data_IF_232510745136
#
_entry.id   IF_232510745136
#
_cell.length_a   1.000
_cell.length_b   1.000
_cell.length_c   1.000
_cell.angle_alpha   90.00
_cell.angle_beta   90.00
_cell.angle_gamma   90.00
#
_symmetry.space_group_name_H-M   'P 1'
#
loop_
_entity.id
_entity.type
_entity.pdbx_description
1 polymer ?
#
# COMPACT_ATOMS: atom_id res chain seq x y z
N UNK A 1 3.19 -24.82 27.88
CA UNK A 1 2.20 -24.10 28.11
C UNK A 1 2.31 -23.09 29.39
N UNK A 2 2.61 -21.84 29.29
CA UNK A 2 2.74 -21.20 29.93
C UNK A 2 1.76 -20.18 30.53
N UNK A 3 1.30 -20.68 31.69
CA UNK A 3 0.29 -19.92 32.25
C UNK A 3 0.43 -18.68 32.32
N UNK A 4 0.01 -17.35 31.30
CA UNK A 4 -0.16 -16.44 31.52
C UNK A 4 -0.63 -15.79 33.08
N UNK A 5 1.02 -15.46 34.03
CA UNK A 5 0.49 -14.69 34.90
C UNK A 5 0.05 -13.45 34.66
N UNK A 6 -1.41 -13.00 34.68
CA UNK A 6 -1.90 -11.94 34.54
C UNK A 6 -1.21 -10.81 35.04
N UNK A 7 0.09 -10.28 34.56
CA UNK A 7 0.56 -9.10 34.63
C UNK A 7 -0.56 -7.78 34.48
N UNK A 8 -0.42 -7.20 35.21
CA UNK A 8 -1.48 -5.61 35.23
C UNK A 8 -0.73 -4.72 34.70
N UNK A 9 -0.07 -5.61 32.83
CA UNK A 9 0.85 -4.26 32.78
C UNK A 9 -0.25 -2.92 31.94
N UNK A 10 0.19 -1.99 31.65
CA UNK A 10 -0.63 -1.12 30.83
C UNK A 10 -0.56 -1.36 29.30
N UNK A 11 -1.72 -0.95 28.65
CA UNK A 11 -1.74 -1.13 27.40
C UNK A 11 -2.04 0.29 27.02
N UNK A 12 -1.45 0.88 25.57
CA UNK A 12 -1.11 2.21 25.32
C UNK A 12 -1.58 1.96 23.67
N UNK A 13 -2.14 2.70 22.84
CA UNK A 13 -2.57 2.70 21.53
C UNK A 13 -2.11 4.00 20.59
N UNK A 14 -1.67 3.91 19.45
CA UNK A 14 -1.08 4.99 18.34
C UNK A 14 -2.12 4.47 17.40
N UNK A 15 -3.12 5.68 16.67
CA UNK A 15 -3.64 5.94 16.07
C UNK A 15 -3.01 6.67 14.78
N UNK A 16 -2.17 5.23 13.80
CA UNK A 16 -1.79 5.91 12.93
C UNK A 16 -2.28 6.57 11.03
N UNK A 17 -1.19 7.50 10.63
CA UNK A 17 -1.76 7.96 9.67
C UNK A 17 -0.17 7.83 8.62
N UNK A 18 -0.60 7.50 7.22
CA UNK A 18 0.36 7.66 6.08
C UNK A 18 -0.55 8.72 4.97
N UNK A 19 0.70 10.02 4.74
CA UNK A 19 0.21 10.63 3.82
C UNK A 19 -1.15 11.78 4.03
N UNK A 20 -1.63 11.81 5.20
CA UNK A 20 -2.69 12.57 5.10
C UNK A 20 -4.12 11.26 5.51
N UNK A 21 -3.96 10.06 5.43
CA UNK A 21 -4.95 8.87 5.31
C UNK A 21 -4.37 7.96 6.76
N UNK A 22 -5.75 8.00 7.55
CA UNK A 22 -5.44 7.24 8.49
C UNK A 22 -5.68 5.61 8.38
N UNK A 23 -4.37 5.03 8.36
CA UNK A 23 -4.31 3.62 8.34
C UNK A 23 -4.67 2.60 9.27
N UNK A 24 -5.07 3.11 10.49
CA UNK A 24 -5.30 2.01 11.83
C UNK A 24 -4.62 2.03 12.80
N UNK A 25 -5.07 1.28 13.52
CA UNK A 25 -4.56 1.54 15.43
C UNK A 25 -3.36 0.53 15.53
N UNK A 26 -2.30 0.86 16.13
CA UNK A 26 -1.32 -0.50 17.09
C UNK A 26 -1.45 -0.14 18.21
N UNK A 27 -1.39 -1.44 19.24
CA UNK A 27 -1.58 -1.57 20.57
C UNK A 27 -0.72 -1.75 21.33
N UNK A 28 -0.04 -1.54 21.78
CA UNK A 28 0.74 -1.94 22.60
C UNK A 28 0.69 -2.41 24.13
N UNK A 29 2.01 -3.27 24.64
CA UNK A 29 1.37 -4.13 25.93
C UNK A 29 2.78 -3.31 26.60
N UNK A 30 3.10 -2.35 27.49
CA UNK A 30 4.11 -1.75 28.18
C UNK A 30 4.68 -2.77 29.35
N UNK A 31 5.62 -3.44 29.52
CA UNK A 31 6.72 -3.80 30.68
C UNK A 31 6.97 -3.40 31.95
N UNK A 32 5.78 -2.67 32.62
CA UNK A 32 6.12 -2.02 33.51
C UNK A 32 5.99 -2.96 34.93
N UNK A 33 6.02 -4.32 34.85
CA UNK A 33 6.93 -5.01 36.03
C UNK A 33 8.20 -5.13 35.82
N UNK A 34 8.77 -4.82 34.71
CA UNK A 34 10.58 -5.26 34.24
C UNK A 34 10.93 -3.74 34.16
N UNK A 35 10.26 -2.74 33.65
CA UNK A 35 11.00 -1.55 33.55
C UNK A 35 9.75 -0.17 33.54
N UNK A 36 9.52 -0.41 35.14
CA UNK A 36 8.29 0.40 35.22
C UNK A 36 8.52 2.12 34.86
N UNK A 37 9.75 2.58 35.26
CA UNK A 37 10.19 4.28 34.80
C UNK A 37 10.10 4.35 33.02
N UNK A 38 10.41 3.22 31.91
CA UNK A 38 10.52 3.48 30.91
C UNK A 38 8.86 3.38 30.75
N UNK A 39 8.42 2.08 31.04
CA UNK A 39 7.13 2.36 30.73
C UNK A 39 6.10 3.35 31.06
N UNK A 40 6.29 4.24 32.16
CA UNK A 40 5.79 5.19 32.65
C UNK A 40 5.62 6.30 31.67
N UNK A 41 7.15 6.16 31.18
CA UNK A 41 7.99 7.78 30.41
C UNK A 41 6.92 7.40 29.05
N UNK A 42 7.07 6.43 28.39
CA UNK A 42 6.22 6.31 27.49
C UNK A 42 4.40 6.07 27.39
N UNK A 43 3.93 5.73 28.40
CA UNK A 43 2.74 5.91 28.67
C UNK A 43 1.72 7.07 28.94
N UNK A 44 2.31 8.09 29.75
CA UNK A 44 2.65 9.17 29.97
C UNK A 44 2.85 10.26 28.84
N UNK A 45 3.51 9.95 27.85
CA UNK A 45 3.74 10.66 26.55
C UNK A 45 2.40 10.32 25.53
N UNK A 46 1.84 8.99 25.90
CA UNK A 46 0.73 8.04 24.85
C UNK A 46 -0.08 9.69 25.56
N UNK A 47 -0.34 9.65 26.78
CA UNK A 47 -1.84 10.33 27.11
C UNK A 47 -1.49 11.78 27.46
N UNK A 48 -0.43 12.30 27.49
CA UNK A 48 0.34 13.96 27.67
C UNK A 48 -0.03 14.69 28.61
N UNK A 49 -0.68 13.68 29.60
CA UNK A 49 -0.94 14.40 31.19
C UNK A 49 0.21 15.15 31.68
N UNK A 50 1.29 15.09 31.43
CA UNK A 50 2.14 15.84 32.20
C UNK A 50 2.63 16.96 31.47
N UNK A 51 1.51 17.65 30.50
CA UNK A 51 1.56 19.10 30.33
C UNK A 51 2.71 19.69 29.17
N UNK A 52 3.36 20.43 29.62
CA UNK A 52 4.15 21.35 28.51
C UNK A 52 5.45 20.72 29.26
N UNK A 53 6.77 20.42 28.47
CA UNK A 53 8.20 19.98 28.73
C UNK A 53 9.03 20.90 29.11
N UNK A 54 9.56 21.02 30.43
CA UNK A 54 10.30 22.39 31.02
C UNK A 54 11.24 22.72 29.66
N UNK A 55 12.09 21.77 29.07
CA UNK A 55 13.12 22.39 28.47
C UNK A 55 12.91 22.37 27.02
N UNK A 56 12.27 21.79 26.22
CA UNK A 56 11.37 21.91 24.54
C UNK A 56 10.31 23.17 24.88
N UNK A 57 9.56 23.00 25.52
CA UNK A 57 8.69 24.02 25.71
C UNK A 57 7.13 23.72 24.50
N UNK A 58 7.22 22.28 24.35
CA UNK A 58 5.88 21.49 23.69
C UNK A 58 5.45 20.47 24.26
N UNK A 59 3.90 20.52 24.30
CA UNK A 59 3.94 19.23 24.93
C UNK A 59 4.13 17.77 24.91
N UNK A 60 4.06 17.56 26.36
CA UNK A 60 4.83 15.65 26.44
C UNK A 60 3.83 14.88 25.75
N UNK A 61 3.30 15.01 24.64
CA UNK A 61 2.59 13.98 23.88
C UNK A 61 2.71 13.79 22.43
N UNK A 62 2.63 12.11 22.24
CA UNK A 62 2.88 11.70 20.80
C UNK A 62 1.68 12.34 19.86
N UNK A 63 0.85 12.59 20.07
CA UNK A 63 -0.42 13.06 19.30
C UNK A 63 0.30 14.03 18.26
N UNK A 64 0.40 13.70 17.22
CA UNK A 64 1.21 14.73 16.31
C UNK A 64 2.44 14.42 15.58
N UNK A 65 3.32 13.23 16.32
CA UNK A 65 4.27 13.52 16.34
C UNK A 65 4.82 12.32 15.15
N UNK A 66 5.68 12.57 14.37
CA UNK A 66 6.45 11.54 13.45
C UNK A 66 7.05 10.37 13.76
N UNK A 67 6.58 9.56 12.47
CA UNK A 67 8.19 8.71 12.33
C UNK A 67 8.87 8.85 11.25
N UNK A 68 9.92 9.68 12.07
CA UNK A 68 11.09 10.32 10.85
C UNK A 68 12.18 9.46 10.25
N UNK A 69 12.27 8.59 10.79
CA UNK A 69 13.19 7.42 10.18
C UNK A 69 12.48 6.10 10.21
N UNK A 70 12.57 5.35 9.24
CA UNK A 70 11.80 4.21 8.68
C UNK A 70 13.38 3.42 7.84
N UNK A 71 13.47 1.87 8.40
CA UNK A 71 14.27 1.23 7.91
C UNK A 71 13.63 0.07 7.60
N UNK A 72 13.27 -0.21 6.25
CA UNK A 72 12.81 -1.69 6.42
C UNK A 72 13.81 -2.93 6.44
N UNK A 73 13.00 -4.16 6.65
CA UNK A 73 13.38 -4.72 7.31
C UNK A 73 14.71 -4.87 8.87
N UNK A 74 14.36 -3.68 9.02
CA UNK A 74 14.86 -3.55 10.59
C UNK A 74 14.07 -2.67 11.61
N UNK A 75 13.88 -1.44 11.83
CA UNK A 75 12.93 -0.82 12.56
C UNK A 75 12.28 0.24 11.83
N UNK A 76 11.03 0.73 12.33
CA UNK A 76 10.36 2.21 12.30
C UNK A 76 10.38 2.87 13.39
N UNK A 77 11.25 4.63 13.56
CA UNK A 77 11.73 5.47 14.59
C UNK A 77 11.08 6.38 14.40
N UNK A 78 10.33 6.59 15.99
CA UNK A 78 9.53 7.83 15.85
C UNK A 78 9.54 8.59 17.73
N UNK A 79 9.01 9.35 18.03
CA UNK A 79 8.85 9.79 19.15
C UNK A 79 9.64 10.75 19.39
N UNK A 80 10.37 11.95 18.24
CA UNK A 80 10.56 13.15 18.10
C UNK A 80 9.34 13.80 18.59
N UNK A 81 9.31 14.06 19.89
CA UNK A 81 7.80 15.29 20.43
C UNK A 81 8.41 16.58 19.91
N UNK A 82 9.32 17.38 19.52
CA UNK A 82 9.69 18.77 19.75
C UNK A 82 10.13 19.06 18.22
N UNK A 83 11.70 18.16 17.73
CA UNK A 83 11.73 18.77 16.40
C UNK A 83 11.12 17.91 15.18
N UNK A 84 10.88 16.90 15.38
CA UNK A 84 10.18 15.63 14.55
C UNK A 84 11.12 15.30 13.49
N UNK A 85 12.56 15.28 13.71
CA UNK A 85 13.92 14.96 12.87
C UNK A 85 14.53 14.31 13.28
N UNK A 86 14.30 13.53 14.85
CA UNK A 86 15.27 12.74 15.44
C UNK A 86 16.35 13.56 16.11
N UNK A 87 16.21 14.84 16.30
CA UNK A 87 17.55 15.70 17.21
C UNK A 87 17.19 15.91 18.10
N UNK A 88 15.30 15.90 18.41
CA UNK A 88 14.88 16.86 19.71
C UNK A 88 14.45 15.22 20.64
N UNK A 89 13.32 15.77 21.43
CA UNK A 89 12.57 14.78 22.19
C UNK A 89 12.89 15.20 23.76
N UNK A 90 12.42 14.86 24.69
CA UNK A 90 12.49 14.90 26.45
C UNK A 90 11.09 13.73 27.32
N UNK A 91 11.73 13.82 27.78
CA UNK A 91 11.47 12.67 28.95
C UNK A 91 10.70 13.33 29.74
N UNK A 92 9.31 12.38 30.47
CA UNK A 92 8.52 12.93 31.32
C UNK A 92 9.43 13.44 32.78
N UNK A 93 10.43 12.68 32.64
CA UNK A 93 11.29 12.95 33.87
C UNK A 93 12.93 14.30 33.56
N UNK A 94 12.24 15.03 32.49
CA UNK A 94 13.50 15.89 31.72
C UNK A 94 13.88 15.51 30.61
N UNK A 95 15.07 16.02 30.49
CA UNK A 95 15.89 15.86 28.58
C UNK A 95 16.03 14.73 28.61
N UNK A 96 16.99 13.74 29.95
CA UNK A 96 17.21 12.54 29.35
C UNK A 96 16.84 11.81 30.72
N UNK A 97 16.69 10.45 30.96
CA UNK A 97 16.80 9.53 31.78
C UNK A 97 17.56 8.08 31.53
N UNK A 98 18.10 7.49 32.29
CA UNK A 98 19.13 6.69 32.51
C UNK A 98 18.36 5.57 31.73
N UNK A 99 19.37 4.33 31.29
CA UNK A 99 18.87 3.12 30.86
C UNK A 99 18.23 1.80 32.36
N UNK A 100 17.04 1.94 31.96
CA UNK A 100 16.58 0.89 33.65
C UNK A 100 16.98 -0.28 33.68
N UNK A 101 16.60 -1.08 32.69
CA UNK A 101 17.73 -2.71 32.79
C UNK A 101 18.21 -3.40 31.30
N UNK A 102 18.61 -4.30 30.65
CA UNK A 102 18.85 -4.64 29.44
C UNK A 102 18.19 -6.48 29.75
N UNK A 103 17.41 -6.85 30.42
CA UNK A 103 16.86 -8.08 31.07
C UNK A 103 16.02 -8.51 29.28
N UNK A 104 15.42 -7.70 28.90
CA UNK A 104 14.39 -7.71 28.18
C UNK A 104 15.37 -8.00 26.09
N UNK A 105 15.13 -8.72 25.67
CA UNK A 105 16.14 -8.98 24.27
C UNK A 105 14.88 -8.63 23.15
N UNK A 106 15.74 -8.21 21.65
CA UNK A 106 15.41 -7.69 20.98
C UNK A 106 14.59 -8.93 20.07
N UNK A 107 14.35 -9.73 20.19
CA UNK A 107 14.17 -11.41 20.28
C UNK A 107 13.21 -11.58 18.68
N UNK A 108 11.99 -10.87 18.36
CA UNK A 108 10.99 -10.55 17.83
C UNK A 108 10.52 -9.04 17.18
N UNK A 109 9.96 -9.20 16.01
CA UNK A 109 9.09 -8.05 15.66
C UNK A 109 7.91 -7.71 16.35
N UNK A 110 8.18 -6.46 16.43
CA UNK A 110 7.09 -5.69 16.98
C UNK A 110 7.52 -5.27 18.93
N UNK A 111 8.82 -5.72 18.95
CA UNK A 111 9.45 -4.94 20.30
C UNK A 111 9.36 -3.80 20.17
N UNK A 112 9.14 -2.93 21.06
CA UNK A 112 9.65 -1.70 21.47
C UNK A 112 10.46 -1.24 22.43
N UNK A 113 11.09 -0.09 21.93
CA UNK A 113 12.98 -0.21 22.84
C UNK A 113 13.38 1.43 22.73
N UNK A 114 13.43 1.89 23.23
CA UNK A 114 14.25 3.42 23.36
C UNK A 114 15.65 3.69 22.56
N UNK A 115 14.89 4.99 21.76
CA UNK A 115 16.38 5.00 20.94
C UNK A 115 16.80 5.99 21.88
N UNK A 116 18.54 6.24 21.80
CA UNK A 116 19.13 6.75 22.60
C UNK A 116 20.45 7.60 21.88
N UNK A 117 21.08 8.49 22.26
CA UNK A 117 22.20 8.66 21.49
C UNK A 117 24.07 7.96 22.72
N UNK A 118 23.97 7.18 23.44
CA UNK A 118 24.94 6.68 23.89
C UNK A 118 24.08 5.74 25.55
N UNK A 119 24.67 5.30 26.74
CA UNK A 119 24.21 5.10 27.32
C UNK A 119 23.33 6.02 28.38
N UNK A 120 22.40 5.91 29.19
CA UNK A 120 21.39 6.78 30.08
C UNK A 120 21.30 7.85 29.39
N UNK A 121 20.84 7.90 28.02
CA UNK A 121 20.39 9.50 26.99
C UNK A 121 18.94 8.88 26.59
N UNK A 122 17.80 8.07 27.51
CA UNK A 122 16.84 7.65 27.14
C UNK A 122 16.06 9.32 26.91
N UNK A 123 15.28 9.96 26.20
CA UNK A 123 14.14 10.49 25.99
C UNK A 123 12.45 10.19 25.71
N UNK A 124 12.08 10.59 24.75
CA UNK A 124 10.73 10.58 24.30
C UNK A 124 10.98 9.73 23.38
N UNK A 125 12.00 9.51 22.22
CA UNK A 125 12.46 8.88 20.88
C UNK A 125 12.29 7.28 21.13
N UNK A 126 11.64 6.69 20.43
CA UNK A 126 11.19 4.56 20.41
C UNK A 126 11.67 4.30 18.99
N UNK A 127 11.57 3.25 18.88
CA UNK A 127 11.35 2.39 17.57
C UNK A 127 10.73 1.06 18.33
N UNK A 128 10.33 0.75 16.92
CA UNK A 128 9.32 -0.28 16.51
C UNK A 128 9.84 -1.66 16.06
N UNK A 129 10.54 -2.54 16.26
CA UNK A 129 11.41 -3.33 15.31
C UNK A 129 10.21 -4.55 14.31
N UNK A 130 11.13 -4.38 13.03
CA UNK A 130 10.48 -5.08 12.15
C UNK A 130 11.08 -6.58 11.77
N UNK A 131 12.07 -6.98 12.55
CA UNK A 131 12.17 -8.30 12.45
C UNK A 131 12.99 -8.18 13.80
N UNK A 132 14.48 -9.69 13.99
CA UNK A 132 15.07 -10.11 15.04
C UNK A 132 16.75 -8.65 15.22
N UNK A 133 16.35 -8.11 16.26
CA UNK A 133 17.55 -7.08 16.23
C UNK A 133 18.28 -7.14 17.43
N UNK A 134 19.33 -8.61 17.62
CA UNK A 134 20.28 -8.51 18.83
C UNK A 134 21.32 -7.92 19.02
N UNK A 135 21.64 -7.17 17.89
CA UNK A 135 22.85 -6.38 17.99
C UNK A 135 22.18 -5.18 18.69
N UNK A 136 21.45 -4.95 18.77
CA UNK A 136 20.75 -3.89 19.91
C UNK A 136 20.51 -4.34 21.18
N UNK A 137 20.67 -5.33 21.87
CA UNK A 137 20.94 -6.15 23.09
C UNK A 137 21.80 -5.64 23.81
N UNK A 138 21.63 -5.05 25.19
CA UNK A 138 22.60 -4.64 26.06
C UNK A 138 22.72 -2.98 25.65
N UNK A 139 22.27 -2.28 24.79
CA UNK A 139 22.27 -0.78 24.16
C UNK A 139 21.12 0.19 24.09
N UNK A 140 19.86 -0.92 24.14
CA UNK A 140 18.19 0.15 24.07
C UNK A 140 17.59 -0.87 25.08
N UNK A 141 16.87 -0.20 25.71
CA UNK A 141 15.99 -0.70 27.09
C UNK A 141 14.54 -1.08 26.04
N UNK A 142 14.67 -2.36 25.89
CA UNK A 142 12.92 -2.75 25.19
C UNK A 142 12.37 -2.82 27.15
N UNK A 143 10.69 -1.66 25.98
CA UNK A 143 10.15 -1.91 27.16
C UNK A 143 8.65 -2.35 27.17
N UNK A 144 8.23 -2.15 25.97
CA UNK A 144 6.72 -2.82 25.34
C UNK A 144 7.15 -3.86 23.61
N UNK A 145 6.20 -4.18 24.11
CA UNK A 145 5.42 -5.04 22.55
C UNK A 145 4.36 -4.83 22.08
N UNK A 146 4.22 -4.65 20.56
CA UNK A 146 3.09 -4.70 19.79
C UNK A 146 2.59 -5.99 19.92
N UNK A 147 0.99 -5.91 20.22
CA UNK A 147 -0.48 -6.94 20.52
C UNK A 147 -0.84 -6.89 19.63
N UNK A 148 -1.48 -5.73 18.72
CA UNK A 148 -2.43 -5.88 18.21
C UNK A 148 -1.72 -4.56 16.72
N UNK A 149 -2.62 -4.51 15.64
CA UNK A 149 -2.12 -4.12 14.91
C UNK A 149 -0.48 -3.73 13.96
N UNK A 150 -0.10 -4.89 14.22
CA UNK A 150 1.25 -5.17 13.48
C UNK A 150 1.76 -5.23 11.74
N UNK A 151 0.67 -5.19 11.11
CA UNK A 151 -0.09 -4.95 10.04
C UNK A 151 0.02 -3.75 9.84
N UNK A 152 0.03 -2.62 10.51
CA UNK A 152 -0.29 -1.26 10.98
C UNK A 152 1.03 -0.55 10.41
N UNK A 153 2.13 -1.06 11.62
CA UNK A 153 3.69 -1.63 11.49
C UNK A 153 4.45 -1.69 10.46
N UNK A 154 3.53 -2.83 9.76
CA UNK A 154 4.64 -3.11 8.03
C UNK A 154 4.10 -2.33 7.13
N UNK A 155 2.67 -1.17 7.24
CA UNK A 155 2.11 -0.09 6.25
C UNK A 155 3.67 0.69 6.81
N UNK A 156 3.94 0.94 7.57
CA UNK A 156 4.61 2.14 7.88
C UNK A 156 5.98 1.58 7.28
N UNK A 157 6.62 0.24 7.62
CA UNK A 157 7.93 -0.04 7.33
C UNK A 157 7.93 -0.01 5.21
N UNK A 158 6.61 0.04 4.65
CA UNK A 158 7.15 -0.07 3.40
C UNK A 158 6.93 1.35 2.58
N UNK A 159 6.26 2.49 3.44
CA UNK A 159 6.30 3.41 3.22
C UNK A 159 7.53 3.62 2.33
N UNK A 160 7.82 4.75 1.00
CA UNK A 160 8.76 4.91 0.40
C UNK A 160 9.83 5.71 1.18
N UNK A 161 11.36 5.52 1.24
CA UNK A 161 11.79 6.48 2.05
C UNK A 161 12.77 7.35 1.56
N UNK A 162 13.32 8.54 1.46
CA UNK A 162 14.33 9.17 1.12
C UNK A 162 15.61 9.35 1.46
N UNK A 163 16.19 10.60 1.92
CA UNK A 163 17.85 10.48 2.19
C UNK A 163 17.07 10.34 3.78
N UNK A 164 17.98 9.89 4.58
CA UNK A 164 18.45 9.92 5.80
C UNK A 164 17.68 8.92 6.39
N UNK A 165 16.97 7.82 5.38
CA UNK A 165 15.70 6.89 5.60
C UNK A 165 14.61 7.34 5.95
N UNK A 166 14.61 8.68 5.53
CA UNK A 166 13.08 9.38 6.11
C UNK A 166 11.86 8.53 5.16
N UNK A 167 10.64 8.82 5.62
CA UNK A 167 9.59 8.91 4.80
C UNK A 167 9.19 9.58 3.77
N UNK A 168 9.03 9.07 3.18
CA UNK A 168 8.52 10.63 1.70
C UNK A 168 7.02 11.11 1.81
N UNK A 169 6.26 10.49 2.00
CA UNK A 169 4.95 10.87 3.21
C UNK A 169 5.15 11.02 4.48
N UNK A 170 4.42 11.84 4.75
CA UNK A 170 4.47 11.87 6.25
C UNK A 170 3.63 10.67 6.89
N UNK A 171 4.18 10.13 8.02
CA UNK A 171 3.93 9.23 8.46
C UNK A 171 3.43 9.76 10.46
N UNK A 172 2.31 9.42 10.93
CA UNK A 172 1.98 10.37 11.93
C UNK A 172 0.99 9.81 12.77
N UNK A 173 1.23 9.53 14.02
CA UNK A 173 0.28 9.09 15.07
C UNK A 173 -0.42 10.33 15.44
N UNK A 174 -1.93 9.98 14.77
CA UNK A 174 -2.44 11.28 15.07
C UNK A 174 -3.66 11.06 16.26
N UNK A 175 -3.66 10.11 16.65
CA UNK A 175 -3.95 10.14 17.96
C UNK A 175 -3.31 9.51 18.45
N UNK A 176 -3.30 9.28 19.84
CA UNK A 176 -2.39 8.06 21.33
C UNK A 176 -3.31 8.17 22.56
N UNK A 177 -3.12 7.23 23.51
CA UNK A 177 -3.48 6.76 24.64
C UNK A 177 -3.66 5.99 25.28
N UNK A 178 -3.87 6.07 26.93
CA UNK A 178 -3.99 4.68 26.75
C UNK A 178 -5.21 4.15 27.42
N UNK A 179 -5.19 2.72 27.31
CA UNK A 179 -6.37 1.60 27.28
C UNK A 179 -6.69 1.44 28.47
N UNK A 180 -7.69 1.35 29.20
CA UNK A 180 -7.76 1.23 30.37
C UNK A 180 -8.19 -0.28 30.44
N UNK A 181 -7.98 -0.42 31.67
CA UNK A 181 -8.53 -2.57 32.55
C UNK A 181 -9.64 -2.61 31.93
N UNK A 182 -9.86 -3.61 31.30
CA UNK A 182 -10.85 -4.63 30.55
C UNK A 182 -11.18 -3.75 28.96
N UNK A 183 -10.95 -2.32 29.01
CA UNK A 183 -11.54 -1.13 27.83
C UNK A 183 -11.23 -2.59 26.51
N UNK A 184 -11.97 -1.74 25.45
CA UNK A 184 -12.17 -2.11 24.26
C UNK A 184 -10.74 -1.91 23.24
N UNK A 185 -9.61 -2.78 22.72
CA UNK A 185 -8.53 -2.34 22.22
C UNK A 185 -8.88 -1.39 20.95
N UNK A 186 -9.92 -1.39 20.21
CA UNK A 186 -10.58 -0.27 19.48
C UNK A 186 -10.14 -0.76 18.31
N UNK A 187 -10.15 -2.05 17.43
CA UNK A 187 -9.20 -2.26 16.41
C UNK A 187 -10.12 -3.28 15.24
N UNK A 188 -11.75 -3.10 16.13
CA UNK A 188 -12.94 -3.45 15.42
C UNK A 188 -13.59 -2.51 15.45
N UNK A 189 -14.34 -2.40 14.41
CA UNK A 189 -15.44 -1.11 13.50
C UNK A 189 -14.66 0.33 13.44
N UNK A 190 -13.38 0.28 13.24
CA UNK A 190 -12.50 1.21 13.51
C UNK A 190 -12.59 2.63 12.77
N UNK A 191 -13.33 2.26 12.03
CA UNK A 191 -13.43 3.56 10.74
C UNK A 191 -15.41 3.54 11.24
N UNK A 192 -16.07 3.07 12.05
CA UNK A 192 -17.25 3.78 12.26
C UNK A 192 -18.39 3.54 11.47
N UNK A 193 -18.18 2.19 10.46
CA UNK A 193 -18.73 1.72 9.50
C UNK A 193 -19.35 0.76 9.72
N UNK A 194 -19.44 0.58 10.91
CA UNK A 194 -20.02 -1.08 11.40
C UNK A 194 -19.31 -2.51 10.74
N UNK A 195 -17.91 -2.27 10.24
CA UNK A 195 -16.98 -3.66 9.57
C UNK A 195 -16.22 -4.09 11.41
N UNK A 196 -17.43 -5.02 11.94
CA UNK A 196 -16.53 -5.52 13.26
C UNK A 196 -15.63 -6.38 13.09
N UNK A 197 -15.01 -6.80 11.85
CA UNK A 197 -13.72 -7.63 11.86
C UNK A 197 -12.42 -6.41 11.37
N UNK A 198 -11.49 -7.02 12.56
CA UNK A 198 -9.85 -6.03 12.33
C UNK A 198 -9.77 -5.71 10.83
N UNK A 199 -8.77 -5.10 10.35
CA UNK A 199 -8.02 -5.06 9.31
C UNK A 199 -7.21 -6.15 8.78
N UNK A 200 -6.42 -6.31 10.19
CA UNK A 200 -5.23 -7.12 9.52
C UNK A 200 -5.83 -8.60 10.20
N UNK A 201 -6.28 -10.06 9.24
CA UNK A 201 -7.13 -11.43 10.23
C UNK A 201 -6.12 -11.56 11.55
N UNK A 202 -4.27 -11.46 10.99
CA UNK A 202 -3.54 -12.13 12.56
C UNK A 202 -4.30 -11.15 13.74
N UNK A 203 -4.50 -10.19 14.04
CA UNK A 203 -5.27 -9.54 15.08
C UNK A 203 -6.85 -9.81 15.52
N UNK A 204 -7.32 -10.55 14.55
CA UNK A 204 -8.31 -11.54 15.33
C UNK A 204 -8.11 -12.89 16.67
N UNK A 205 -8.71 -12.58 17.87
CA UNK A 205 -8.56 -13.15 19.17
C UNK A 205 -8.55 -14.88 18.73
N UNK A 206 -10.18 -14.99 18.09
CA UNK A 206 -10.29 -16.20 17.75
C UNK A 206 -10.50 -16.59 16.18
N UNK A 207 -9.36 -17.32 15.95
CA UNK A 207 -9.56 -17.60 14.76
C UNK A 207 -10.05 -19.47 14.12
N UNK A 208 -10.83 -18.92 13.75
CA UNK A 208 -11.90 -20.21 13.01
C UNK A 208 -11.20 -21.40 12.31
N UNK A 209 -11.51 -22.66 12.28
CA UNK A 209 -11.10 -23.19 11.17
C UNK A 209 -11.96 -23.65 9.67
N UNK A 210 -13.34 -23.33 10.55
CA UNK A 210 -14.22 -23.33 9.24
C UNK A 210 -13.99 -21.85 8.19
N UNK A 211 -13.55 -22.81 6.89
CA UNK A 211 -13.58 -22.16 5.92
C UNK A 211 -14.82 -21.06 5.01
N UNK A 212 -15.79 -21.34 5.27
CA UNK A 212 -17.05 -21.08 5.35
C UNK A 212 -16.95 -19.43 6.04
N UNK A 213 -16.60 -19.38 7.33
CA UNK A 213 -16.47 -18.23 7.74
C UNK A 213 -15.32 -17.46 7.55
N UNK A 214 -14.53 -17.47 7.24
CA UNK A 214 -13.51 -16.98 6.15
C UNK A 214 -13.65 -16.20 5.13
N UNK A 215 -14.79 -17.08 4.22
CA UNK A 215 -15.19 -16.98 2.79
C UNK A 215 -16.20 -15.34 3.14
N UNK A 216 -16.97 -15.95 4.15
CA UNK A 216 -18.08 -14.97 5.04
C UNK A 216 -17.52 -13.30 5.00
N UNK A 217 -16.43 -13.12 6.10
CA UNK A 217 -15.78 -12.15 6.11
C UNK A 217 -14.91 -11.58 4.82
N UNK A 218 -14.53 -12.41 4.22
CA UNK A 218 -14.24 -12.10 2.70
C UNK A 218 -15.10 -11.27 1.68
N UNK A 219 -16.46 -12.03 1.58
CA UNK A 219 -17.95 -11.25 1.10
C UNK A 219 -18.17 -10.04 2.06
N UNK A 220 -17.96 -10.01 2.95
CA UNK A 220 -18.86 -8.78 3.94
C UNK A 220 -17.38 -7.39 3.44
N UNK A 221 -16.47 -7.82 3.50
CA UNK A 221 -15.19 -6.71 3.20
C UNK A 221 -15.75 -6.31 1.68
N UNK A 222 -15.66 -6.90 1.15
CA UNK A 222 -15.86 -6.59 -0.63
C UNK A 222 -16.86 -5.71 -0.49
N UNK A 223 -17.96 -6.33 -0.06
CA UNK A 223 -19.62 -5.75 0.05
C UNK A 223 -19.11 -4.14 1.12
N UNK A 224 -18.45 -4.02 1.88
CA UNK A 224 -18.14 -2.70 2.52
C UNK A 224 -17.30 -1.95 1.70
N UNK A 225 -16.23 -2.40 0.56
CA UNK A 225 -15.64 -2.08 -0.32
C UNK A 225 -16.24 -1.50 -1.70
N UNK A 226 -17.71 -2.24 -1.88
CA UNK A 226 -18.74 -1.82 -3.10
C UNK A 226 -19.19 -0.60 -2.52
N UNK A 227 -19.61 -0.67 -1.12
CA UNK A 227 -20.49 0.42 -0.10
C UNK A 227 -19.67 1.88 -0.38
N UNK A 228 -18.49 2.15 -0.21
CA UNK A 228 -17.72 2.79 -0.27
C UNK A 228 -17.14 3.11 -1.79
N UNK A 229 -17.67 2.32 -2.76
CA UNK A 229 -17.44 2.85 -3.98
C UNK A 229 -18.96 3.20 -4.93
N UNK A 230 -19.66 3.03 -4.25
CA UNK A 230 -21.10 4.06 -4.45
C UNK A 230 -20.91 5.07 -4.08
N UNK A 231 -20.26 5.46 -2.62
CA UNK A 231 -20.18 6.70 -2.45
C UNK A 231 -19.59 7.69 -2.96
N UNK A 232 -18.01 7.18 -3.93
CA UNK A 232 -17.41 7.60 -4.74
C UNK A 232 -16.26 7.84 -3.78
N UNK A 233 -15.91 7.29 -2.49
CA UNK A 233 -14.80 7.22 -1.97
C UNK A 233 -13.97 6.02 -1.99
N UNK A 234 -13.31 6.28 -3.31
CA UNK A 234 -12.67 5.25 -3.73
C UNK A 234 -11.04 4.27 -3.05
N UNK A 235 -10.96 5.66 -1.89
CA UNK A 235 -9.66 5.26 -0.44
C UNK A 235 -10.08 4.43 0.29
N UNK A 236 -11.48 3.95 0.46
CA UNK A 236 -11.60 3.04 1.25
C UNK A 236 -12.21 2.48 0.74
N UNK A 237 -12.79 2.51 -0.38
CA UNK A 237 -13.53 1.30 -1.23
C UNK A 237 -11.66 0.44 -1.51
N UNK A 238 -10.59 0.98 -1.58
CA UNK A 238 -9.16 0.18 -1.87
C UNK A 238 -9.35 -0.38 -0.68
N UNK A 239 -8.60 0.48 0.83
CA UNK A 239 -8.74 -0.50 1.68
C UNK A 239 -9.41 -1.41 1.68
N UNK A 240 -11.04 -1.72 1.67
CA UNK A 240 -11.45 -2.50 1.78
C UNK A 240 -11.19 -3.99 1.07
N UNK A 241 -11.59 -3.67 -0.21
CA UNK A 241 -10.98 -4.60 -1.00
C UNK A 241 -10.09 -5.37 -0.87
N UNK A 242 -8.60 -4.15 -0.24
CA UNK A 242 -7.36 -5.18 0.20
C UNK A 242 -7.21 -5.60 1.43
N UNK A 243 -8.25 -5.25 2.19
CA UNK A 243 -9.02 -5.82 3.83
C UNK A 243 -9.23 -7.56 2.86
N UNK A 244 -10.38 -7.51 2.31
CA UNK A 244 -10.98 -8.20 1.76
C UNK A 244 -9.81 -9.39 0.97
N UNK A 245 -8.72 -8.62 0.53
CA UNK A 245 -7.35 -10.11 -0.32
C UNK A 245 -6.61 -10.34 0.55
N UNK A 246 -6.15 -10.07 2.32
CA UNK A 246 -5.55 -10.14 3.24
C UNK A 246 -6.59 -11.45 3.97
N UNK A 247 -7.62 -11.34 4.28
CA UNK A 247 -8.42 -12.36 4.54
C UNK A 247 -8.76 -13.63 3.52
N UNK A 248 -8.82 -13.34 2.44
CA UNK A 248 -8.69 -14.17 1.37
C UNK A 248 -7.07 -15.34 1.34
N UNK A 249 -6.41 -14.48 1.57
CA UNK A 249 -4.48 -14.93 1.60
C UNK A 249 -4.90 -16.05 2.97
N UNK A 250 -5.56 -15.83 4.16
CA UNK A 250 -5.55 -16.66 5.07
C UNK A 250 -6.49 -18.18 4.90
N UNK A 251 -7.59 -18.18 4.03
CA UNK A 251 -8.51 -18.90 3.83
C UNK A 251 -7.29 -20.08 2.45
N UNK A 252 -6.80 -19.20 1.86
CA UNK A 252 -5.71 -20.48 1.23
C UNK A 252 -4.73 -21.29 1.85
N UNK A 253 -4.64 -21.12 3.07
CA UNK A 253 -3.99 -21.50 3.63
C UNK A 253 -4.71 -22.75 4.85
N UNK A 254 -5.69 -23.11 4.70
CA UNK A 254 -7.07 -23.88 5.03
C UNK A 254 -6.89 -25.06 4.81
N UNK A 255 -7.10 -26.57 5.54
CA UNK A 255 -7.07 -27.71 5.19
C UNK A 255 -8.65 -28.40 4.29
N UNK A 256 -9.51 -27.61 4.42
CA UNK A 256 -10.90 -27.89 3.76
C UNK A 256 -11.02 -27.61 2.59
N UNK A 257 -10.10 -26.89 2.28
CA UNK A 257 -9.95 -26.33 0.79
C UNK A 257 -10.57 -27.86 -0.47
N UNK A 258 -11.74 -27.62 -0.68
CA UNK A 258 -11.90 -28.63 -1.73
C UNK A 258 -12.18 -27.60 -3.07
N UNK A 259 -11.82 -28.44 -4.38
CA UNK A 259 -12.20 -27.89 -6.07
C UNK A 259 -13.11 -26.81 -5.70
N UNK A 260 -14.12 -26.65 -5.49
CA UNK A 260 -15.19 -26.09 -5.59
C UNK A 260 -15.40 -24.60 -4.77
N UNK A 261 -14.44 -24.70 -3.60
CA UNK A 261 -13.78 -23.63 -2.93
C UNK A 261 -12.59 -22.84 -3.27
N UNK A 262 -12.43 -23.58 -3.94
CA UNK A 262 -10.39 -23.25 -4.85
C UNK A 262 -11.31 -22.32 -6.20
N UNK A 263 -12.24 -22.75 -6.39
CA UNK A 263 -12.91 -22.41 -8.01
C UNK A 263 -13.53 -21.03 -7.15
N UNK A 264 -14.60 -20.98 -6.31
CA UNK A 264 -15.09 -20.16 -5.62
C UNK A 264 -14.43 -18.73 -4.88
N UNK A 265 -12.63 -19.08 -4.49
CA UNK A 265 -12.27 -18.19 -3.72
C UNK A 265 -11.35 -17.95 -5.02
N UNK A 266 -10.71 -17.92 -6.07
CA UNK A 266 -10.47 -17.78 -7.31
C UNK A 266 -11.24 -16.73 -7.76
N UNK A 267 -12.66 -16.85 -8.31
CA UNK A 267 -13.48 -16.54 -8.34
C UNK A 267 -13.78 -14.73 -7.77
N UNK A 268 -13.82 -15.25 -6.90
CA UNK A 268 -13.89 -13.92 -5.67
C UNK A 268 -12.67 -12.62 -5.58
N UNK A 269 -11.59 -13.43 -5.71
CA UNK A 269 -9.72 -12.51 -5.57
C UNK A 269 -9.69 -12.02 -7.13
N UNK A 270 -10.81 -12.42 -7.94
CA UNK A 270 -10.80 -12.26 -9.64
C UNK A 270 -11.66 -10.77 -9.86
N UNK A 271 -12.73 -10.75 -8.94
CA UNK A 271 -14.07 -9.89 -8.71
C UNK A 271 -13.09 -8.63 -7.91
N UNK A 272 -12.80 -8.90 -6.76
CA UNK A 272 -12.13 -7.97 -5.75
C UNK A 272 -10.99 -7.21 -6.60
N UNK A 273 -9.99 -7.69 -7.02
CA UNK A 273 -8.95 -7.17 -7.95
C UNK A 273 -9.46 -6.45 -9.27
N UNK A 274 -10.96 -6.87 -10.01
CA UNK A 274 -11.14 -6.33 -11.22
C UNK A 274 -11.95 -4.68 -10.39
N UNK A 275 -12.95 -5.02 -9.13
CA UNK A 275 -12.95 -3.71 -8.07
C UNK A 275 -12.17 -2.91 -7.59
N UNK A 276 -10.51 -3.36 -7.23
CA UNK A 276 -9.57 -2.95 -6.73
C UNK A 276 -9.29 -1.77 -8.32
N UNK A 277 -9.01 -2.17 -9.61
CA UNK A 277 -8.60 -1.69 -10.61
C UNK A 277 -9.32 -0.12 -10.94
N UNK A 278 -11.06 -0.66 -10.48
CA UNK A 278 -11.38 0.14 -11.04
C UNK A 278 -11.60 1.67 -9.78
N UNK A 279 -10.92 1.37 -8.96
CA UNK A 279 -10.67 2.77 -7.81
C UNK A 279 -9.56 3.17 -7.97
N UNK A 280 -8.65 2.09 -8.66
CA UNK A 280 -7.01 3.07 -8.92
C UNK A 280 -7.26 3.94 -10.52
N UNK A 281 -8.25 3.69 -11.20
CA UNK A 281 -8.28 4.49 -12.35
C UNK A 281 -8.78 5.83 -12.28
N UNK A 282 -10.21 5.33 -10.86
CA UNK A 282 -10.51 7.07 -10.52
C UNK A 282 -9.44 8.13 -9.80
N UNK A 283 -8.86 7.29 -9.08
CA UNK A 283 -7.83 7.74 -8.10
C UNK A 283 -6.25 8.23 -9.22
N UNK A 284 -6.36 8.08 -10.64
CA UNK A 284 -5.20 8.17 -10.97
C UNK A 284 -4.06 6.95 -11.24
N UNK A 285 -4.01 6.33 -10.19
CA UNK A 285 -3.17 5.01 -9.98
C UNK A 285 -3.02 4.46 -11.58
N UNK A 286 -2.77 4.82 -12.24
CA UNK A 286 -2.45 3.76 -13.82
C UNK A 286 -2.46 2.51 -13.90
N UNK A 287 -0.83 2.68 -13.40
CA UNK A 287 -0.04 1.34 -13.31
C UNK A 287 -0.67 0.44 -12.36
N UNK A 288 -0.97 0.81 -11.72
CA UNK A 288 -1.49 -0.05 -10.57
C UNK A 288 -3.04 -0.66 -10.80
N UNK A 289 -3.44 -0.03 -11.77
CA UNK A 289 -5.27 -0.46 -11.99
C UNK A 289 -4.59 -1.41 -13.12
N UNK A 290 -3.66 -0.69 -13.96
CA UNK A 290 -3.24 -2.16 -14.89
C UNK A 290 -2.43 -3.50 -14.14
N UNK A 291 -2.16 -3.49 -13.19
CA UNK A 291 -1.32 -4.60 -12.54
C UNK A 291 -2.41 -5.22 -11.70
N UNK A 292 -3.63 -4.98 -11.55
CA UNK A 292 -4.43 -5.17 -10.78
C UNK A 292 -6.27 -6.07 -11.89
N UNK A 293 -5.59 -5.45 -12.77
CA UNK A 293 -6.89 -5.67 -14.06
C UNK A 293 -5.92 -7.32 -14.51
N UNK A 294 -4.71 -6.98 -14.37
CA UNK A 294 -4.28 -7.99 -15.13
C UNK A 294 -4.14 -9.40 -13.71
N UNK A 295 -4.24 -9.08 -12.81
CA UNK A 295 -3.89 -10.35 -12.02
C UNK A 295 -4.89 -10.94 -11.74
N UNK A 296 -6.69 -9.98 -12.09
CA UNK A 296 -7.76 -10.08 -11.98
C UNK A 296 -7.82 -11.65 -13.24
N UNK A 297 -7.54 -11.47 -14.08
CA UNK A 297 -7.44 -11.86 -15.95
C UNK A 297 -6.81 -13.73 -15.38
N UNK A 298 -5.61 -13.61 -14.58
CA UNK A 298 -4.73 -14.54 -14.23
C UNK A 298 -5.68 -16.00 -13.75
N UNK A 299 -6.51 -15.17 -12.12
CA UNK A 299 -7.03 -15.76 -11.05
C UNK A 299 -8.39 -16.69 -11.95
N UNK A 300 -9.18 -16.05 -13.01
CA UNK A 300 -9.97 -16.70 -13.90
C UNK A 300 -10.42 -16.89 -15.60
N UNK A 301 -10.34 -17.02 -16.28
CA UNK A 301 -10.89 -17.22 -17.39
C UNK A 301 -12.35 -16.19 -18.13
N UNK A 302 -12.79 -15.22 -18.42
CA UNK A 302 -14.20 -15.35 -18.99
C UNK A 302 -14.30 -13.99 -17.93
N UNK A 303 -13.75 -13.43 -17.55
CA UNK A 303 -13.92 -11.94 -16.82
C UNK A 303 -13.98 -10.69 -17.40
N UNK A 304 -15.04 -10.90 -18.38
CA UNK A 304 -15.18 -9.24 -19.46
C UNK A 304 -14.90 -7.97 -18.83
N UNK A 305 -14.91 -7.67 -17.41
CA UNK A 305 -14.88 -6.91 -16.77
C UNK A 305 -14.00 -6.62 -16.43
N UNK A 306 -12.86 -7.20 -16.26
CA UNK A 306 -11.36 -7.45 -15.89
C UNK A 306 -10.68 -6.83 -17.64
N UNK A 307 -11.29 -7.32 -18.00
CA UNK A 307 -10.59 -7.03 -19.14
C UNK A 307 -11.38 -5.38 -20.25
N UNK A 308 -12.56 -4.95 -19.46
CA UNK A 308 -12.72 -4.00 -19.54
C UNK A 308 -11.92 -3.00 -18.71
N UNK A 309 -11.67 -3.06 -17.47
CA UNK A 309 -10.77 -2.44 -16.79
C UNK A 309 -9.55 -2.43 -17.36
N UNK A 310 -9.19 -3.39 -18.01
CA UNK A 310 -7.91 -3.66 -18.62
C UNK A 310 -7.64 -2.17 -19.53
N UNK A 311 -8.87 -2.26 -20.65
CA UNK A 311 -7.95 -1.35 -21.46
C UNK A 311 -8.43 -0.13 -20.77
N UNK A 312 -9.33 0.30 -20.30
CA UNK A 312 -9.45 1.89 -19.65
C UNK A 312 -8.47 2.26 -18.96
N UNK A 313 -7.32 1.53 -18.32
CA UNK A 313 -5.81 1.66 -18.12
C UNK A 313 -4.88 1.55 -18.92
N UNK A 314 -4.73 1.04 -20.13
CA UNK A 314 -3.83 1.40 -20.88
C UNK A 314 -4.16 2.87 -21.81
N UNK A 315 -5.86 2.75 -22.55
CA UNK A 315 -6.18 4.20 -22.35
C UNK A 315 -5.24 5.52 -21.93
N UNK A 316 -5.42 5.08 -20.77
CA UNK A 316 -4.91 6.34 -19.91
C UNK A 316 -3.53 6.30 -19.38
N UNK A 317 -2.90 5.17 -20.08
CA UNK A 317 -1.37 5.05 -19.94
C UNK A 317 -0.71 5.28 -21.81
N UNK A 318 -2.19 5.84 -23.04
CA UNK A 318 -0.86 6.16 -23.88
C UNK A 318 -0.79 5.04 -24.62
N UNK A 319 -1.52 3.44 -24.57
CA UNK A 319 -0.84 2.51 -25.36
C UNK A 319 -2.56 2.09 -25.58
N UNK A 320 -2.67 2.87 -26.98
CA UNK A 320 -4.47 2.60 -27.50
C UNK A 320 -4.39 1.19 -28.45
N UNK A 321 -3.35 0.80 -29.01
CA UNK A 321 -3.67 -0.69 -29.47
C UNK A 321 -3.61 -1.57 -28.36
N UNK A 322 -2.55 -1.86 -27.27
CA UNK A 322 -3.29 -2.63 -26.45
C UNK A 322 -4.24 -2.45 -25.42
N UNK A 323 -5.16 -1.61 -25.72
CA UNK A 323 -6.80 -1.04 -25.32
C UNK A 323 -7.74 -1.79 -26.29
N UNK A 324 -7.26 -1.88 -27.87
CA UNK A 324 -8.05 -1.98 -28.41
C UNK A 324 -8.21 -3.76 -28.26
N UNK A 325 -7.24 -4.46 -28.09
CA UNK A 325 -7.58 -5.81 -28.05
C UNK A 325 -8.07 -6.19 -27.06
N UNK A 326 -7.71 -5.66 -25.71
CA UNK A 326 -8.13 -5.71 -24.42
C UNK A 326 -9.71 -5.68 -24.70
N UNK A 327 -10.16 -4.87 -25.12
CA UNK A 327 -11.82 -4.35 -25.39
C UNK A 327 -12.43 -5.07 -26.27
N UNK A 328 -11.80 -5.73 -27.36
CA UNK A 328 -12.42 -6.98 -28.35
C UNK A 328 -12.36 -8.23 -27.50
N UNK A 329 -11.25 -8.68 -26.85
CA UNK A 329 -11.80 -9.60 -25.82
C UNK A 329 -12.71 -9.54 -24.75
N UNK A 330 -13.00 -8.12 -24.15
CA UNK A 330 -13.85 -8.07 -23.23
C UNK A 330 -15.50 -8.39 -24.18
N UNK A 331 -15.62 -7.96 -25.29
CA UNK A 331 -16.64 -7.83 -26.14
C UNK A 331 -16.97 -9.00 -26.93
N UNK A 332 -16.32 -9.97 -26.93
CA UNK A 332 -16.11 -11.10 -27.41
C UNK A 332 -17.32 -12.42 -25.87
N UNK A 333 -16.68 -11.75 -25.03
CA UNK A 333 -17.12 -12.47 -23.61
C UNK A 333 -18.90 -11.95 -23.31
N UNK A 334 -18.73 -10.77 -23.63
CA UNK A 334 -19.84 -9.76 -23.44
C UNK A 334 -20.81 -9.46 -24.68
N UNK A 335 -21.14 -9.75 -25.74
CA UNK A 335 -21.44 -8.84 -27.00
C UNK A 335 -22.33 -8.08 -27.43
N UNK A 336 -23.39 -8.34 -26.27
CA UNK A 336 -24.27 -7.02 -26.05
C UNK A 336 -24.22 -5.84 -24.97
N UNK A 337 -23.15 -5.59 -24.29
CA UNK A 337 -22.71 -4.51 -23.63
C UNK A 337 -22.49 -3.52 -24.52
N UNK A 338 -23.06 -2.27 -24.38
CA UNK A 338 -23.36 -0.97 -24.81
C UNK A 338 -21.76 -0.08 -24.95
N UNK A 339 -21.72 -0.64 -23.28
CA UNK A 339 -20.15 0.15 -22.66
C UNK A 339 -18.75 -0.15 -23.35
N UNK A 340 -18.89 -1.64 -23.41
CA UNK A 340 -17.60 -1.94 -24.18
C UNK A 340 -17.99 -1.38 -25.70
N UNK A 341 -18.67 -1.51 -26.34
CA UNK A 341 -18.66 -1.27 -27.70
C UNK A 341 -18.35 0.19 -28.03
N UNK A 342 -18.93 1.16 -26.77
CA UNK A 342 -18.50 2.42 -27.02
C UNK A 342 -16.99 3.04 -26.86
N UNK A 343 -16.42 2.08 -26.05
CA UNK A 343 -14.88 2.75 -25.49
C UNK A 343 -14.41 1.73 -26.88
N UNK A 344 -14.36 0.59 -27.34
CA UNK A 344 -13.86 -0.11 -28.31
C UNK A 344 -13.96 0.97 -29.96
N UNK A 345 -15.33 1.33 -29.88
CA UNK A 345 -15.20 2.42 -31.12
C UNK A 345 -14.30 3.78 -30.67
N UNK A 346 -14.57 4.36 -29.72
CA UNK A 346 -13.65 5.58 -29.60
C UNK A 346 -12.10 4.83 -29.94
N UNK A 347 -11.44 3.96 -29.15
CA UNK A 347 -10.33 3.50 -29.08
C UNK A 347 -9.66 3.34 -30.39
N UNK A 348 -10.90 2.43 -31.44
CA UNK A 348 -10.34 2.69 -33.18
C UNK A 348 -10.17 3.58 -33.90
N UNK A 349 -11.02 4.90 -33.41
CA UNK A 349 -11.02 6.05 -33.83
C UNK A 349 -9.71 6.79 -33.48
N UNK A 350 -9.55 6.83 -32.49
CA UNK A 350 -7.81 7.42 -31.98
C UNK A 350 -7.07 6.89 -32.68
N UNK A 351 -6.74 5.16 -32.79
CA UNK A 351 -5.80 4.56 -33.77
C UNK A 351 -6.12 5.33 -35.36
N UNK A 352 -6.75 5.37 -36.06
CA UNK A 352 -7.48 6.03 -37.76
C UNK A 352 -6.73 7.37 -37.45
N UNK A 353 -6.93 8.35 -36.38
CA UNK A 353 -7.02 9.66 -36.52
C UNK A 353 -5.02 9.63 -35.84
N UNK A 354 -4.37 8.80 -35.21
CA UNK A 354 -3.23 8.73 -35.11
C UNK A 354 -2.25 8.52 -36.70
N UNK A 355 -2.95 7.43 -37.53
CA UNK A 355 -2.53 6.86 -38.98
C UNK A 355 -2.76 7.97 -40.05
N UNK A 356 -3.68 8.46 -39.78
CA UNK A 356 -4.27 9.94 -40.71
C UNK A 356 -3.67 10.83 -40.89
N UNK A 357 -2.64 11.32 -39.14
CA UNK A 357 -1.75 12.48 -39.00
C UNK A 357 -0.28 11.85 -39.40
N UNK A 358 0.19 10.29 -39.02
CA UNK A 358 1.63 9.81 -39.61
C UNK A 358 1.34 9.89 -40.98
N UNK A 359 0.30 9.74 -41.76
CA UNK A 359 0.29 9.37 -43.39
C UNK A 359 0.78 11.00 -43.99
N UNK A 360 0.15 12.27 -42.94
CA UNK A 360 -0.10 13.53 -43.80
C UNK A 360 1.22 14.09 -43.18
N UNK A 361 2.20 13.51 -42.09
CA UNK A 361 3.79 14.29 -41.50
C UNK A 361 4.18 13.55 -42.55
N UNK A 362 4.06 12.24 -43.08
CA UNK A 362 5.24 11.14 -43.93
C UNK A 362 5.04 12.32 -45.77
N UNK A 363 3.59 12.07 -46.24
CA UNK A 363 3.43 13.02 -46.92
C UNK A 363 3.76 14.72 -47.50
N UNK A 364 4.29 15.04 -46.24
CA UNK A 364 4.90 16.19 -46.39
C UNK A 364 6.18 16.49 -46.11
N UNK A 365 6.94 15.15 -45.65
CA UNK A 365 8.30 15.07 -45.50
C UNK A 365 8.85 14.57 -47.07
N UNK A 366 8.26 13.93 -48.15
CA UNK A 366 8.48 13.71 -49.45
C UNK A 366 8.27 14.97 -50.49
N UNK A 367 7.05 16.09 -50.20
CA UNK A 367 7.21 17.40 -50.93
C UNK A 367 8.45 18.01 -50.78
N UNK A 368 9.40 18.01 -51.44
CA UNK A 368 10.95 18.82 -51.66
C UNK A 368 10.26 20.02 -52.36
N UNK A 369 11.16 20.88 -51.96
CA UNK A 369 10.34 22.30 -52.71
C UNK A 369 10.52 22.10 -53.62
N UNK A 370 9.99 22.61 -54.63
CA UNK A 370 10.44 22.97 -56.26
C UNK A 370 10.20 24.07 -56.17
N UNK A 371 11.69 25.04 -56.72
CA UNK A 371 11.69 25.89 -56.26
C UNK A 371 11.45 25.92 -58.30
N UNK A 372 11.01 27.26 -58.37
CA UNK A 372 10.41 27.35 -59.97
C UNK A 372 11.53 28.00 -60.78
N UNK A 373 11.74 27.45 -62.43
CA UNK A 373 12.58 27.27 -62.78
C UNK A 373 13.10 28.73 -63.61
N UNK A 374 14.13 29.47 -63.73
CA UNK A 374 14.41 30.17 -65.06
C UNK A 374 15.04 29.53 -65.72
N UNK A 375 14.28 29.10 -67.09
CA UNK A 375 15.17 28.96 -67.90
C UNK A 375 16.42 28.80 -68.63
N UNK A 376 16.22 27.35 -69.76
CA UNK A 376 16.96 26.95 -70.91
C UNK A 376 18.34 27.10 -70.89
N UNK A 377 18.65 25.46 -71.14
CA UNK A 377 18.91 25.01 -72.78
C UNK A 377 19.81 23.90 -72.47
N UNK A 378 19.24 22.45 -73.62
CA UNK A 378 19.93 21.43 -74.18
C UNK A 378 21.19 20.70 -73.63
N UNK A 379 20.85 19.73 -73.28
CA UNK A 379 21.25 18.31 -74.33
C UNK A 379 20.78 17.21 -73.29
N UNK A 380 20.39 16.22 -74.36
CA UNK A 380 20.70 14.44 -74.41
C UNK A 380 21.78 13.78 -73.51
N UNK A 381 21.45 13.04 -72.91
CA UNK A 381 21.72 11.37 -72.81
C UNK A 381 21.41 10.86 -71.40
N UNK A 382 20.57 9.52 -71.37
CA UNK A 382 20.64 8.52 -69.92
C UNK A 382 19.72 7.63 -69.25
N UNK A 383 18.86 7.00 -70.67
CA UNK A 383 17.97 6.19 -69.83
C UNK A 383 18.37 5.07 -68.81
N UNK A 384 17.24 4.80 -68.63
CA UNK A 384 17.40 3.54 -67.76
C UNK A 384 17.35 3.42 -66.37
N UNK A 385 16.76 2.96 -65.21
CA UNK A 385 16.69 1.83 -64.38
C UNK A 385 15.06 2.52 -63.17
N UNK A 386 14.19 1.81 -64.05
CA UNK A 386 12.95 2.06 -63.08
C UNK A 386 12.35 0.40 -63.53
N UNK A 387 12.62 -0.64 -62.99
CA UNK A 387 12.34 -2.04 -63.04
C UNK A 387 12.60 -2.95 -62.19
N UNK A 388 12.37 -3.29 -60.44
CA UNK A 388 12.76 -4.28 -60.42
C UNK A 388 12.72 -4.19 -58.30
N UNK A 389 11.63 -4.25 -58.38
CA UNK A 389 11.27 -4.40 -56.93
C UNK A 389 9.43 -5.22 -56.92
N UNK A 390 9.53 -5.92 -57.51
CA UNK A 390 7.64 -6.46 -57.03
C UNK A 390 8.39 -8.19 -57.82
N UNK A 391 8.82 -8.70 -56.47
CA UNK A 391 8.88 -10.47 -56.86
C UNK A 391 10.04 -11.65 -56.23
N UNK A 392 9.69 -11.88 -54.67
CA UNK A 392 10.20 -13.04 -54.41
C UNK A 392 11.51 -13.22 -54.38
N UNK A 393 12.09 -13.37 -53.02
CA UNK A 393 13.43 -14.08 -52.76
C UNK A 393 13.93 -14.85 -50.81
N UNK A 394 13.11 -16.05 -51.43
CA UNK A 394 13.92 -16.80 -50.05
C UNK A 394 14.76 -16.83 -50.43
N UNK A 395 15.72 -16.67 -49.27
CA UNK A 395 17.05 -16.96 -49.24
C UNK A 395 17.76 -18.91 -48.44
N UNK A 396 17.99 -19.40 -49.43
CA UNK A 396 18.35 -21.14 -48.73
C UNK A 396 20.11 -20.64 -49.15
N UNK A 397 20.96 -20.35 -47.97
CA UNK A 397 22.13 -20.54 -47.97
C UNK A 397 22.97 -22.34 -48.27
N UNK A 398 23.44 -22.31 -49.62
CA UNK A 398 24.19 -23.54 -49.11
C UNK A 398 25.27 -23.65 -47.80
#
# INVERSE_FOLDING_TARGET
MDEEKGTNNPRCFMDICIGGEMEGRVVVELFADVVPRTAENFRALCTGEKGIGPNTGVPLHYKGSRFHRVIKGFMIQGGDISAGDGTGGESIYGLKFEDENFELKHEKKGMLSMANSGPNTNGSQFFITTTRTPHLDGKHVVFARVIKGMGVVRSVEHAPTGDGDSPTVDVIIADCGEIPEGGELGITNFFKDGDMYPDWPADLDEKPNEVSWWMSVVESSKSFGNGYYKKEDYKMALKKYRKALRYLDVCWDKEEIDEEKSSLLRKTKSVILTNSSACKLKLGDLKGALLDADFALREREGNAKAFFRQGQAYIALNDVDAAVESFKKALELEPNDGGIKKELAAAKKKIANRRDQERKAYAKMFIAPTKPDGDIEEKQKGFTYLNLIWGRGRIHLP
#
